data_IF_437147650149
#
_entry.id   IF_437147650149
#
_cell.length_a   1.000
_cell.length_b   1.000
_cell.length_c   1.000
_cell.angle_alpha   90.00
_cell.angle_beta   90.00
_cell.angle_gamma   90.00
#
_symmetry.space_group_name_H-M   'P 1'
#
loop_
_entity.id
_entity.type
_entity.pdbx_description
1 polymer ?
#
# COMPACT_ATOMS: atom_id res chain seq x y z
N UNK A 1 -21.05 0.81 4.49
CA UNK A 1 -20.04 -0.51 4.97
C UNK A 1 -18.68 0.07 5.73
N UNK A 2 -18.20 -0.54 6.71
CA UNK A 2 -16.98 -0.35 7.46
C UNK A 2 -15.96 -1.21 6.40
N UNK A 3 -15.04 0.49 6.22
CA UNK A 3 -13.81 -0.29 5.34
C UNK A 3 -12.25 -0.55 6.29
N UNK A 4 -13.01 -0.19 7.30
CA UNK A 4 -11.36 -0.10 7.97
C UNK A 4 -10.79 -1.41 8.04
N UNK A 5 -11.53 -2.71 8.09
CA UNK A 5 -10.80 -3.90 7.87
C UNK A 5 -9.99 -4.27 6.51
N UNK A 6 -10.34 -3.53 5.71
CA UNK A 6 -9.63 -3.77 4.25
C UNK A 6 -8.15 -3.33 4.38
N UNK A 7 -7.58 -4.21 4.35
CA UNK A 7 -5.78 -4.07 3.53
C UNK A 7 -5.78 -3.51 2.12
N UNK A 8 -4.97 -2.47 2.07
CA UNK A 8 -4.46 -2.08 0.83
C UNK A 8 -3.04 -2.60 0.03
N UNK A 9 -3.25 -2.52 -0.77
CA UNK A 9 -1.73 -2.89 -1.27
C UNK A 9 -1.62 -1.64 -1.98
N UNK A 10 -0.58 -1.28 -2.24
CA UNK A 10 -0.12 0.05 -3.04
C UNK A 10 1.36 0.12 -3.57
N UNK A 11 1.09 0.40 -5.12
CA UNK A 11 2.18 0.05 -5.53
C UNK A 11 2.88 1.56 -6.07
N UNK A 12 4.07 1.83 -5.38
CA UNK A 12 4.90 2.80 -6.24
C UNK A 12 6.61 2.58 -6.21
N UNK A 13 7.24 3.08 -7.32
CA UNK A 13 8.42 3.17 -7.72
C UNK A 13 9.58 3.37 -6.80
N UNK A 14 8.98 5.14 -6.24
CA UNK A 14 9.40 5.63 -5.80
C UNK A 14 9.23 5.75 -4.11
N UNK A 15 10.49 5.48 -3.97
CA UNK A 15 10.33 5.41 -2.46
C UNK A 15 10.01 6.94 -1.59
N UNK A 16 10.49 8.11 -2.42
CA UNK A 16 10.30 9.51 -1.95
C UNK A 16 8.88 9.59 -2.14
N UNK A 17 8.26 9.43 -3.19
CA UNK A 17 6.59 9.71 -3.32
C UNK A 17 5.63 8.71 -2.72
N UNK A 18 6.47 7.43 -2.27
CA UNK A 18 6.07 6.36 -1.55
C UNK A 18 6.04 6.96 -0.41
N UNK A 19 6.69 6.89 0.50
CA UNK A 19 6.76 8.17 1.76
C UNK A 19 6.16 9.03 1.96
N UNK A 20 5.87 10.09 1.13
CA UNK A 20 5.41 10.76 0.95
C UNK A 20 3.72 10.48 0.98
N UNK A 21 3.36 9.96 0.76
CA UNK A 21 1.90 9.55 0.14
C UNK A 21 1.28 8.75 1.27
N UNK A 22 2.21 7.55 1.80
CA UNK A 22 1.74 6.83 3.15
C UNK A 22 1.76 7.95 4.22
N UNK A 23 2.77 8.97 4.25
CA UNK A 23 2.70 9.70 5.39
C UNK A 23 0.97 10.61 5.63
N UNK A 24 1.07 10.95 3.97
CA UNK A 24 0.05 11.47 4.35
C UNK A 24 -1.80 10.92 4.63
N UNK A 25 -1.96 9.58 3.67
CA UNK A 25 -2.82 9.02 4.47
C UNK A 25 -2.55 8.46 5.89
N UNK A 26 -1.50 8.11 6.65
CA UNK A 26 -1.57 8.50 7.92
C UNK A 26 -2.24 9.61 8.83
N UNK A 27 -1.90 10.84 8.08
CA UNK A 27 -2.44 12.09 8.83
C UNK A 27 -3.76 12.35 8.46
N UNK A 28 -4.25 11.66 7.56
CA UNK A 28 -5.84 12.04 6.99
C UNK A 28 -6.60 10.79 8.18
N UNK A 29 -5.89 10.12 9.29
CA UNK A 29 -6.51 9.10 10.00
C UNK A 29 -6.84 8.03 8.92
N UNK A 30 -6.43 7.49 7.87
CA UNK A 30 -6.06 6.52 7.54
C UNK A 30 -6.11 5.15 8.33
N UNK A 31 -6.77 3.88 8.52
CA UNK A 31 -6.18 3.20 9.93
C UNK A 31 -5.91 1.73 9.24
N UNK A 32 -6.23 1.60 7.40
CA UNK A 32 -6.16 0.82 7.46
C UNK A 32 -5.09 0.01 6.93
N UNK A 33 -4.16 -1.30 6.78
CA UNK A 33 -3.35 -1.73 6.94
C UNK A 33 -3.11 -1.59 5.03
N UNK A 34 -1.45 -1.31 5.42
CA UNK A 34 -0.91 -1.02 3.88
C UNK A 34 0.45 -1.97 4.03
N UNK A 35 0.08 -2.43 2.30
CA UNK A 35 1.72 -3.07 2.36
C UNK A 35 1.78 -1.98 1.30
N UNK A 36 3.49 -1.87 1.01
CA UNK A 36 3.74 -0.94 -0.46
C UNK A 36 4.50 -1.80 -1.10
N UNK A 37 4.74 -1.81 -2.55
CA UNK A 37 5.59 -2.76 -3.59
C UNK A 37 5.80 -1.48 -4.24
N UNK A 38 6.99 -2.03 -4.53
CA UNK A 38 8.21 -0.94 -5.60
C UNK A 38 7.62 -0.84 -7.33
N UNK A 39 7.15 -1.99 -7.74
CA UNK A 39 6.48 -2.11 -8.52
C UNK A 39 5.19 -3.41 -9.04
N UNK A 40 4.91 -3.35 -10.35
CA UNK A 40 3.82 -4.43 -10.72
C UNK A 40 4.25 -6.00 -10.77
N UNK A 41 5.36 -6.40 -10.80
CA UNK A 41 5.85 -7.66 -10.78
C UNK A 41 5.62 -7.91 -8.98
N UNK A 42 6.72 -7.29 -8.35
CA UNK A 42 5.96 -7.42 -7.10
C UNK A 42 4.39 -7.52 -6.47
N UNK A 43 3.84 -6.50 -7.04
CA UNK A 43 2.27 -6.52 -6.56
C UNK A 43 1.21 -7.91 -6.87
N UNK A 44 1.84 -8.37 -8.24
CA UNK A 44 1.39 -9.68 -8.95
C UNK A 44 1.59 -10.54 -7.90
N UNK A 45 3.18 -10.99 -7.63
CA UNK A 45 3.71 -11.54 -6.60
C UNK A 45 3.18 -11.70 -5.23
N UNK A 46 2.54 -10.67 -4.70
CA UNK A 46 2.04 -10.83 -3.41
C UNK A 46 0.38 -11.19 -4.02
N UNK A 47 -0.30 -10.62 -4.54
CA UNK A 47 -1.49 -11.29 -5.03
C UNK A 47 -1.56 -12.92 -5.06
N UNK A 48 -0.35 -13.47 -5.66
CA UNK A 48 -0.48 -15.05 -6.07
C UNK A 48 0.26 -15.47 -5.52
N UNK A 49 0.51 -14.82 -4.14
CA UNK A 49 1.63 -15.50 -3.21
C UNK A 49 2.53 -16.29 -3.39
N UNK A 50 3.40 -15.67 -4.21
CA UNK A 50 4.63 -15.59 -4.94
C UNK A 50 5.63 -15.28 -4.12
N UNK A 51 5.38 -14.19 -3.33
CA UNK A 51 6.56 -13.75 -2.71
C UNK A 51 7.31 -14.56 -1.61
#
# INVERSE_FOLDING_TARGET
MNYNDVEILFAEDSIDDATLTIRALVKSGFTNKLYHVKDGAEALDFIYCRG
#
